data_IF_811862979433
#
_entry.id   IF_811862979433
#
_cell.length_a   1.000
_cell.length_b   1.000
_cell.length_c   1.000
_cell.angle_alpha   90.00
_cell.angle_beta   90.00
_cell.angle_gamma   90.00
#
_symmetry.space_group_name_H-M   'P 1'
#
loop_
_entity.id
_entity.type
_entity.pdbx_description
1 polymer ?
#
# COMPACT_ATOMS: atom_id res chain seq x y z
N UNK A 1 9.33 -2.32 -0.60
CA UNK A 1 7.98 -1.71 -0.65
C UNK A 1 8.09 -0.40 0.13
N UNK A 2 7.63 0.92 -0.20
CA UNK A 2 7.58 1.58 0.72
C UNK A 2 6.31 2.54 1.48
N UNK A 3 6.13 2.51 2.31
CA UNK A 3 4.94 2.96 3.19
C UNK A 3 4.67 3.74 4.02
N UNK A 4 3.38 4.39 3.82
CA UNK A 4 3.10 5.81 5.13
C UNK A 4 2.10 5.58 5.94
N UNK A 5 1.96 5.73 6.90
CA UNK A 5 0.54 5.74 8.21
C UNK A 5 0.13 6.27 7.97
N UNK A 6 -1.38 5.90 8.52
CA UNK A 6 -2.45 6.87 8.15
C UNK A 6 -3.59 5.82 9.31
N UNK A 7 -4.08 7.11 10.18
CA UNK A 7 -5.57 6.01 11.21
C UNK A 7 -6.53 6.52 9.95
N UNK A 8 -6.68 6.68 9.24
CA UNK A 8 -7.77 6.90 7.63
C UNK A 8 -7.68 5.60 6.91
N UNK A 9 -8.10 4.55 7.26
CA UNK A 9 -7.99 3.31 6.30
C UNK A 9 -9.05 3.59 5.09
N UNK A 10 -9.28 4.34 4.63
CA UNK A 10 -10.23 4.80 3.66
C UNK A 10 -9.37 5.47 2.44
N UNK A 11 -7.64 5.57 2.48
CA UNK A 11 -7.20 6.37 1.75
C UNK A 11 -6.80 5.75 0.52
N UNK A 12 -6.50 3.99 0.67
CA UNK A 12 -6.07 3.02 -1.13
C UNK A 12 -5.63 1.72 -0.26
N UNK A 13 -4.79 1.56 -1.38
CA UNK A 13 -4.31 -0.03 -0.86
C UNK A 13 -3.69 -0.08 0.49
N UNK A 14 -4.06 -0.80 1.57
CA UNK A 14 -3.75 -1.71 2.27
C UNK A 14 -2.41 -2.70 2.61
N UNK A 15 -1.22 -2.13 2.93
CA UNK A 15 -0.37 -3.36 3.32
C UNK A 15 -0.13 -3.85 5.15
N UNK A 16 0.14 -5.06 4.94
CA UNK A 16 0.03 -5.80 6.31
C UNK A 16 1.65 -6.45 6.43
N UNK A 17 1.75 -5.71 7.63
CA UNK A 17 3.92 -6.79 8.29
C UNK A 17 3.89 -7.31 9.50
N UNK A 18 4.30 -8.33 9.45
CA UNK A 18 4.75 -8.88 10.62
C UNK A 18 5.94 -7.82 11.19
N UNK A 19 6.10 -8.31 12.56
CA UNK A 19 6.96 -7.63 13.85
C UNK A 19 8.50 -7.13 13.26
N UNK A 20 9.67 -7.99 12.12
CA UNK A 20 10.35 -7.80 11.48
C UNK A 20 10.03 -6.43 10.19
N UNK A 21 8.89 -6.46 9.64
CA UNK A 21 8.94 -5.70 8.60
C UNK A 21 8.88 -6.29 7.41
N UNK A 22 8.33 -7.79 7.48
CA UNK A 22 8.33 -8.66 6.20
C UNK A 22 6.40 -8.48 5.73
N UNK A 23 6.29 -7.82 4.06
CA UNK A 23 4.86 -7.83 3.96
C UNK A 23 4.18 -9.03 3.82
N UNK A 24 3.33 -9.12 4.46
CA UNK A 24 2.13 -10.87 4.86
C UNK A 24 0.99 -10.53 4.32
N UNK A 25 0.47 -9.92 4.10
CA UNK A 25 -0.98 -9.17 3.37
C UNK A 25 -1.13 -8.10 2.87
N UNK A 26 -2.03 -7.97 1.20
CA UNK A 26 -2.05 -6.85 0.99
C UNK A 26 -3.87 -6.47 0.43
N UNK A 27 -4.25 -5.79 0.82
CA UNK A 27 -5.19 -5.50 -0.13
C UNK A 27 -5.99 -3.59 -1.03
N UNK A 28 -5.66 -4.29 -2.45
CA UNK A 28 -6.56 -2.84 -2.35
C UNK A 28 -7.36 -2.36 -2.76
N UNK A 29 -7.67 -0.89 -1.84
CA UNK A 29 -8.59 -0.43 -1.65
C UNK A 29 -9.76 -1.16 -0.72
N UNK A 30 -10.05 -1.31 0.02
CA UNK A 30 -10.82 -2.39 0.64
C UNK A 30 -12.08 -1.44 0.83
N UNK A 31 -13.15 -2.66 0.77
CA UNK A 31 -14.20 -2.13 0.97
C UNK A 31 -14.69 -2.87 2.19
N UNK A 32 -15.98 -1.63 2.95
CA UNK A 32 -16.63 -2.07 4.26
C UNK A 32 -16.29 -3.02 4.22
N UNK A 33 -17.32 -4.07 4.25
CA UNK A 33 -17.10 -5.64 4.28
C UNK A 33 -15.74 -6.10 4.76
N UNK A 34 -14.69 -5.90 3.56
CA UNK A 34 -13.14 -6.23 3.85
C UNK A 34 -12.90 -5.65 4.86
N UNK A 35 -13.03 -4.00 5.52
CA UNK A 35 -12.42 -3.66 6.33
C UNK A 35 -12.61 -4.38 8.01
N UNK A 36 -14.40 -4.74 8.04
CA UNK A 36 -14.69 -5.41 9.23
C UNK A 36 -14.01 -6.97 9.20
N UNK A 37 -13.47 -7.69 8.12
CA UNK A 37 -13.32 -8.69 8.06
C UNK A 37 -11.84 -8.83 8.18
N UNK A 38 -10.73 -7.73 8.13
CA UNK A 38 -9.56 -7.46 8.26
C UNK A 38 -9.87 -7.02 9.92
N UNK A 39 -10.27 -6.80 10.65
CA UNK A 39 -10.50 -5.93 12.06
C UNK A 39 -10.51 -7.70 12.76
N UNK A 40 -11.94 -8.25 12.63
CA UNK A 40 -11.97 -9.56 12.91
C UNK A 40 -10.99 -10.92 12.97
N UNK A 41 -9.89 -10.83 11.48
CA UNK A 41 -8.88 -11.58 11.94
C UNK A 41 -7.58 -10.79 12.54
N UNK A 42 -7.66 -9.77 13.06
CA UNK A 42 -6.58 -8.81 13.85
C UNK A 42 -5.71 -8.19 12.88
N UNK A 43 -5.51 -7.93 11.64
CA UNK A 43 -4.90 -7.16 10.91
C UNK A 43 -5.06 -5.74 10.64
N UNK A 44 -6.14 -5.60 11.30
CA UNK A 44 -6.34 -3.70 11.33
C UNK A 44 -7.13 -3.72 13.06
N UNK A 45 -6.13 -2.77 13.76
CA UNK A 45 -6.23 -2.87 15.99
C UNK A 45 -6.44 -1.11 15.81
N UNK A 46 -7.42 -1.28 16.29
CA UNK A 46 -7.68 0.50 17.51
C UNK A 46 -6.24 1.16 17.52
N UNK A 47 -6.33 2.19 17.54
CA UNK A 47 -5.02 3.49 17.94
C UNK A 47 -3.78 3.15 17.29
N UNK A 48 -3.53 1.85 16.51
CA UNK A 48 -2.60 1.56 15.34
C UNK A 48 -2.81 2.39 14.45
N UNK A 49 -1.47 2.96 13.36
CA UNK A 49 -1.84 3.10 12.20
C UNK A 49 -1.99 2.27 11.02
N UNK A 50 -2.98 2.65 10.06
CA UNK A 50 -2.59 1.41 8.96
C UNK A 50 -1.71 1.93 7.88
N UNK A 51 -0.95 0.85 7.80
CA UNK A 51 -0.09 1.40 6.29
C UNK A 51 -0.40 1.21 5.06
N UNK A 52 -0.31 2.33 4.30
CA UNK A 52 -0.62 2.49 3.21
C UNK A 52 0.72 2.47 1.97
N UNK A 53 0.73 1.83 0.73
CA UNK A 53 1.69 1.47 -0.20
C UNK A 53 1.66 3.41 -0.85
N UNK A 54 3.14 3.38 -0.82
CA UNK A 54 3.40 5.17 -1.17
C UNK A 54 4.02 5.05 -2.09
N UNK A 55 3.78 4.12 -3.47
CA UNK A 55 4.07 3.95 -4.71
C UNK A 55 5.32 4.28 -4.94
N UNK A 56 6.62 3.83 -3.95
CA UNK A 56 7.91 3.54 -4.43
C UNK A 56 8.44 2.53 -4.23
N UNK A 57 9.22 1.44 -5.23
CA UNK A 57 9.64 0.29 -5.30
C UNK A 57 10.92 0.12 -5.53
N UNK A 58 11.51 -1.12 -5.12
CA UNK A 58 13.21 -1.75 -5.37
C UNK A 58 12.79 -3.10 -5.80
N UNK A 59 12.46 -3.70 -6.78
CA UNK A 59 12.14 -5.07 -6.97
C UNK A 59 13.58 -5.55 -7.85
N UNK A 60 13.57 -6.94 -7.64
CA UNK A 60 14.55 -8.32 -8.28
C UNK A 60 13.68 -8.45 -9.28
N UNK A 61 14.58 -8.69 -10.63
CA UNK A 61 14.06 -9.37 -12.02
C UNK A 61 12.59 -10.03 -11.72
N UNK A 62 12.79 -10.91 -10.84
CA UNK A 62 11.79 -12.10 -10.66
C UNK A 62 10.28 -11.57 -10.65
N UNK A 63 9.95 -9.98 -10.46
CA UNK A 63 8.75 -9.22 -10.39
C UNK A 63 8.14 -9.37 -11.80
N UNK A 64 9.24 -9.22 -12.80
CA UNK A 64 8.70 -9.49 -14.44
C UNK A 64 7.81 -10.52 -14.58
N UNK A 65 8.80 -12.05 -14.28
CA UNK A 65 7.98 -13.47 -14.66
C UNK A 65 6.45 -13.21 -14.06
N UNK A 66 5.99 -11.83 -13.09
CA UNK A 66 4.35 -12.02 -12.56
C UNK A 66 4.04 -10.96 -13.40
N UNK A 67 4.35 -10.04 -13.34
CA UNK A 67 4.28 -8.91 -14.02
C UNK A 67 3.31 -9.20 -15.38
N UNK A 68 4.19 -10.14 -16.32
CA UNK A 68 3.91 -10.66 -17.37
C UNK A 68 2.87 -11.49 -17.70
N UNK A 69 1.92 -12.39 -16.62
CA UNK A 69 0.37 -12.72 -15.90
C UNK A 69 -0.12 -11.90 -15.72
N UNK A 70 0.09 -10.88 -15.43
CA UNK A 70 -0.96 -9.92 -14.68
C UNK A 70 -2.00 -9.95 -15.74
N UNK A 71 -3.58 -10.15 -15.13
CA UNK A 71 -4.72 -10.05 -15.60
C UNK A 71 -5.58 -9.18 -15.55
N UNK A 72 -6.32 -8.19 -15.62
CA UNK A 72 -7.85 -6.93 -15.47
C UNK A 72 -7.95 -7.66 -14.55
N UNK A 73 -7.92 -6.46 -13.32
CA UNK A 73 -9.34 -6.54 -12.15
C UNK A 73 -10.56 -6.34 -12.64
N UNK A 74 -11.60 -6.27 -11.66
CA UNK A 74 -12.77 -5.84 -11.53
C UNK A 74 -13.16 -4.79 -12.15
N UNK A 75 -11.51 -3.96 -11.53
CA UNK A 75 -11.93 -1.82 -12.53
C UNK A 75 -11.10 -2.55 -14.27
N UNK A 76 -11.07 -3.45 -14.55
CA UNK A 76 -10.59 -3.27 -16.25
C UNK A 76 -9.02 -2.94 -16.13
N UNK A 77 -8.66 -2.98 -14.94
CA UNK A 77 -6.96 -2.39 -14.97
C UNK A 77 -5.80 -3.37 -14.93
N UNK A 78 -4.67 -3.24 -14.67
CA UNK A 78 -3.92 -3.85 -14.33
C UNK A 78 -3.01 -3.46 -13.28
N UNK A 79 -3.42 -4.62 -12.27
CA UNK A 79 -2.92 -3.76 -10.92
C UNK A 79 -1.16 -4.10 -10.64
N UNK A 80 -0.65 -3.78 -10.43
CA UNK A 80 1.17 -4.02 -9.72
C UNK A 80 1.01 -5.06 -8.49
N UNK A 81 -0.16 -4.20 -7.67
CA UNK A 81 -0.33 -5.22 -6.34
C UNK A 81 -0.87 -6.81 -6.22
N UNK A 82 -1.75 -7.02 -7.98
CA UNK A 82 -1.71 -8.34 -8.03
C UNK A 82 -0.61 -9.51 -8.04
N UNK A 83 0.67 -8.38 -8.51
CA UNK A 83 1.71 -8.77 -8.89
C UNK A 83 3.00 -9.42 -7.59
N UNK A 84 2.71 -8.09 -6.70
CA UNK A 84 3.13 -8.36 -5.19
C UNK A 84 2.65 -9.72 -4.64
N UNK A 85 1.17 -9.41 -5.05
CA UNK A 85 0.18 -11.33 -4.54
C UNK A 85 1.38 -11.94 -4.82
N UNK A 86 0.69 -12.45 -6.01
CA UNK A 86 1.53 -13.54 -6.53
C UNK A 86 3.41 -13.73 -6.14
N UNK A 87 3.91 -13.09 -6.21
CA UNK A 87 5.44 -13.06 -5.43
C UNK A 87 5.19 -13.64 -4.05
N UNK A 88 4.48 -12.89 -3.47
CA UNK A 88 4.30 -13.56 -2.04
C UNK A 88 3.64 -14.66 -1.89
N UNK A 89 2.94 -15.22 -2.78
CA UNK A 89 2.64 -16.58 -2.98
C UNK A 89 3.43 -17.56 -3.01
N UNK A 90 4.63 -17.46 -4.40
CA UNK A 90 5.69 -17.77 -4.86
C UNK A 90 6.84 -18.17 -3.40
N UNK A 91 6.64 -17.46 -2.68
CA UNK A 91 7.39 -17.73 -1.55
C UNK A 91 8.73 -16.37 -1.38
N UNK A 92 8.41 -15.27 -2.18
CA UNK A 92 9.63 -14.13 -2.03
C UNK A 92 9.02 -13.42 -1.34
N UNK A 93 10.16 -12.79 -0.35
CA UNK A 93 10.26 -11.96 0.76
C UNK A 93 10.30 -10.28 -0.05
N UNK A 94 9.05 -9.58 0.40
CA UNK A 94 8.99 -8.36 0.19
C UNK A 94 9.22 -7.35 1.87
N UNK A 95 10.30 -7.01 1.40
CA UNK A 95 10.42 -5.78 3.09
C UNK A 95 9.81 -4.54 2.78
N UNK A 96 8.99 -4.38 4.15
CA UNK A 96 8.63 -3.28 4.09
C UNK A 96 9.25 -1.87 4.48
N UNK A 97 9.35 -0.72 3.76
CA UNK A 97 10.24 0.62 4.66
C UNK A 97 9.19 1.71 4.89
N UNK A 98 9.43 2.12 5.81
CA UNK A 98 8.31 3.51 6.72
C UNK A 98 8.53 4.60 6.21
N UNK A 99 8.35 5.73 5.24
CA UNK A 99 8.31 6.76 4.68
C UNK A 99 8.66 7.67 5.89
N UNK A 100 9.80 8.18 6.60
CA UNK A 100 9.78 9.45 7.45
C UNK A 100 9.25 10.76 6.65
N UNK A 101 9.02 11.60 7.77
CA UNK A 101 8.02 13.20 6.86
C UNK A 101 7.28 13.22 6.12
N UNK A 102 6.98 13.67 5.54
CA UNK A 102 5.53 14.43 4.34
C UNK A 102 5.81 13.50 3.03
N UNK A 103 4.61 12.76 2.94
CA UNK A 103 4.38 11.80 1.92
C UNK A 103 3.16 12.44 1.48
N UNK A 104 2.87 12.97 0.47
CA UNK A 104 1.47 13.16 0.01
C UNK A 104 1.49 12.82 -1.86
N UNK A 105 0.43 11.84 -1.73
CA UNK A 105 -0.76 11.47 -3.17
C UNK A 105 -1.37 12.96 -3.92
N UNK A 106 -0.27 13.48 -4.79
CA UNK A 106 -1.24 14.55 -5.79
C UNK A 106 -1.97 14.28 -6.48
N UNK A 107 -3.25 14.12 -5.85
CA UNK A 107 -4.65 13.57 -7.04
C UNK A 107 -5.33 14.60 -7.31
N UNK A 108 -5.65 15.65 -7.41
CA UNK A 108 -6.11 17.15 -7.30
C UNK A 108 -5.59 18.04 -7.17
N UNK A 109 -5.70 20.00 -7.83
CA UNK A 109 -5.29 20.73 -7.71
C UNK A 109 -5.14 21.53 -6.21
N UNK A 110 -6.25 20.63 -4.62
CA UNK A 110 -6.38 20.92 -4.38
C UNK A 110 -5.43 21.10 -3.07
N UNK A 111 -4.94 19.57 -2.98
CA UNK A 111 -3.82 18.39 -2.37
C UNK A 111 -2.17 19.52 -2.79
N UNK A 112 -2.62 19.91 -4.08
CA UNK A 112 -0.95 20.44 -5.04
C UNK A 112 -1.17 22.25 -4.42
N UNK A 113 -2.15 22.78 -3.50
CA UNK A 113 -2.29 24.31 -3.40
C UNK A 113 -1.78 24.26 -2.24
N UNK A 114 -2.44 22.92 -1.12
CA UNK A 114 -1.91 22.57 0.28
C UNK A 114 0.03 22.22 0.21
N UNK A 115 0.18 21.73 -0.14
CA UNK A 115 1.57 21.39 -0.40
C UNK A 115 2.64 22.82 -0.37
N UNK A 116 2.44 23.36 -1.10
CA UNK A 116 2.42 25.02 -2.00
C UNK A 116 2.26 26.04 -0.51
N UNK A 117 1.10 26.14 0.21
CA UNK A 117 1.34 26.89 1.53
C UNK A 117 2.47 26.05 2.65
N UNK A 118 2.42 24.74 2.19
CA UNK A 118 3.40 24.02 3.83
C UNK A 118 4.69 23.86 3.02
N UNK A 119 5.06 24.38 1.76
CA UNK A 119 6.77 24.99 1.94
C UNK A 119 6.94 26.32 2.11
N UNK A 120 5.95 27.04 2.18
CA UNK A 120 5.77 28.77 1.99
C UNK A 120 6.46 29.17 3.33
N UNK A 121 5.75 28.26 4.17
CA UNK A 121 6.21 28.21 5.84
C UNK A 121 7.16 27.37 6.34
N UNK A 122 8.05 26.82 5.73
CA UNK A 122 9.80 25.97 5.35
C UNK A 122 10.59 27.11 5.55
#
# INVERSE_FOLDING_TARGET
VTVTGSEDVTKGGLFFFDAAFPLKHLVETPSAEQLAELRAEGWLKEGEPAWYNAGIYIFQPALFAHTARLEKSPRGEYELTDALTALLAAGNTLAGLAIEGCWVDVRDPEVLAGLQSTGEQA
#
